data_IF_392525471780
#
_entry.id   IF_392525471780
#
_cell.length_a   1.000
_cell.length_b   1.000
_cell.length_c   1.000
_cell.angle_alpha   90.00
_cell.angle_beta   90.00
_cell.angle_gamma   90.00
#
_symmetry.space_group_name_H-M   'P 1'
#
loop_
_entity.id
_entity.type
_entity.pdbx_description
1 polymer ?
#
# COMPACT_ATOMS: atom_id res chain seq x y z
N UNK A 1 -8.80 -22.29 -11.97
CA UNK A 1 -8.09 -22.13 -10.38
C UNK A 1 -8.16 -22.95 -9.92
N UNK A 2 -7.13 -23.44 -9.56
CA UNK A 2 -6.97 -25.12 -8.53
C UNK A 2 -7.22 -24.82 -6.51
N UNK A 3 -7.98 -25.94 -6.46
CA UNK A 3 -8.03 -26.08 -4.93
C UNK A 3 -7.06 -25.86 -3.98
N UNK A 4 -6.05 -26.24 -4.61
CA UNK A 4 -4.43 -25.64 -4.51
C UNK A 4 -3.99 -24.03 -4.33
N UNK A 5 -4.46 -23.10 -4.89
CA UNK A 5 -4.55 -21.66 -5.19
C UNK A 5 -5.05 -21.57 -3.97
N UNK A 6 -6.69 -21.80 -3.77
CA UNK A 6 -7.49 -21.76 -2.88
C UNK A 6 -6.77 -21.72 -1.58
N UNK A 7 -6.43 -22.50 -0.68
CA UNK A 7 -5.24 -23.26 0.40
C UNK A 7 -4.29 -21.94 0.30
N UNK A 8 -3.63 -22.10 -0.65
CA UNK A 8 -2.47 -20.93 -0.42
C UNK A 8 -2.85 -19.58 0.01
N UNK A 9 -3.66 -18.98 -1.06
CA UNK A 9 -4.51 -17.87 -0.28
C UNK A 9 -4.88 -17.67 0.98
N UNK A 10 -5.60 -18.84 1.43
CA UNK A 10 -5.70 -18.60 2.73
C UNK A 10 -4.81 -18.84 3.64
N UNK A 11 -3.69 -19.78 3.51
CA UNK A 11 -2.45 -19.54 4.78
C UNK A 11 -1.53 -18.18 4.44
N UNK A 12 -1.43 -17.54 3.41
CA UNK A 12 -0.71 -16.59 3.04
C UNK A 12 -1.08 -15.63 4.42
N UNK A 13 0.08 -15.18 5.07
CA UNK A 13 0.28 -14.32 6.41
C UNK A 13 1.23 -13.45 5.40
N UNK A 14 0.90 -12.10 6.55
CA UNK A 14 1.85 -10.77 5.44
C UNK A 14 3.63 -10.81 5.84
N UNK A 15 4.18 -10.38 4.98
CA UNK A 15 5.24 -11.12 4.47
C UNK A 15 6.29 -10.02 5.47
N UNK A 16 6.44 -9.92 6.62
CA UNK A 16 7.25 -9.42 7.48
C UNK A 16 8.72 -9.10 7.41
N UNK A 17 9.27 -9.93 6.58
CA UNK A 17 10.08 -10.05 5.84
C UNK A 17 10.85 -8.87 4.88
N UNK A 18 10.34 -8.79 3.83
CA UNK A 18 9.69 -7.74 2.70
C UNK A 18 9.33 -6.26 3.62
N UNK A 19 8.44 -6.32 4.41
CA UNK A 19 7.42 -5.31 4.87
C UNK A 19 7.42 -5.02 5.94
N UNK A 20 7.49 -4.09 6.63
CA UNK A 20 6.74 -3.57 8.16
C UNK A 20 5.19 -2.94 7.89
N UNK A 21 4.33 -3.76 8.90
CA UNK A 21 3.21 -2.99 9.12
C UNK A 21 3.52 -2.27 8.92
N UNK A 22 2.06 -0.61 8.72
CA UNK A 22 1.97 0.93 9.24
C UNK A 22 1.38 0.57 10.66
N UNK A 23 1.87 1.85 11.33
CA UNK A 23 1.61 1.88 12.52
C UNK A 23 0.74 2.72 13.09
N UNK A 24 -0.14 2.11 14.51
CA UNK A 24 -1.41 2.82 14.48
C UNK A 24 -0.85 4.33 15.50
N UNK A 25 -1.18 5.62 15.07
CA UNK A 25 -1.06 6.63 15.44
C UNK A 25 -2.72 7.23 16.09
N UNK A 26 -2.38 8.03 17.35
CA UNK A 26 -3.19 8.26 17.99
C UNK A 26 -3.99 9.52 16.77
N UNK A 27 -4.68 10.37 16.87
CA UNK A 27 -5.81 11.15 15.53
C UNK A 27 -5.53 10.60 14.38
N UNK A 28 -5.53 9.39 14.09
CA UNK A 28 -4.75 9.06 12.62
C UNK A 28 -6.26 9.56 11.38
N UNK A 29 -7.55 9.32 12.02
CA UNK A 29 -8.68 9.40 11.30
C UNK A 29 -8.95 11.11 11.00
N UNK A 30 -8.89 11.82 12.40
CA UNK A 30 -9.15 13.15 12.09
C UNK A 30 -8.01 13.88 10.94
N UNK A 31 -7.01 13.21 11.16
CA UNK A 31 -5.89 13.84 10.19
C UNK A 31 -5.93 13.42 8.92
N UNK A 32 -6.93 12.61 8.41
CA UNK A 32 -6.86 11.45 6.97
C UNK A 32 -8.17 12.81 6.72
N UNK A 33 -9.33 13.10 7.37
CA UNK A 33 -10.40 13.76 6.62
C UNK A 33 -10.27 15.04 6.76
N UNK A 34 -8.89 15.89 7.41
CA UNK A 34 -8.52 16.90 7.33
C UNK A 34 -7.62 16.91 5.65
N UNK A 35 -7.01 16.24 5.30
CA UNK A 35 -6.69 15.74 3.91
C UNK A 35 -7.37 15.04 2.50
N UNK A 36 -9.21 15.11 2.72
CA UNK A 36 -10.13 14.15 1.97
C UNK A 36 -9.61 14.11 0.35
N UNK A 37 -9.36 15.13 -0.13
CA UNK A 37 -8.77 15.47 -1.38
C UNK A 37 -7.85 14.54 -2.06
N UNK A 38 -6.46 14.44 -0.74
CA UNK A 38 -5.51 13.40 -0.94
C UNK A 38 -6.00 12.55 -0.52
N UNK A 39 -7.00 11.81 0.64
CA UNK A 39 -7.07 10.75 1.12
C UNK A 39 -7.77 9.75 -1.02
N UNK A 40 -9.34 10.68 -1.46
CA UNK A 40 -9.77 10.32 -2.55
C UNK A 40 -8.94 10.12 -3.41
N UNK A 41 -7.77 10.66 -3.84
CA UNK A 41 -6.91 10.92 -5.04
C UNK A 41 -6.40 9.63 -4.98
N UNK A 42 -5.53 9.17 -3.55
CA UNK A 42 -4.71 8.06 -3.50
C UNK A 42 -5.67 7.08 -3.59
N UNK A 43 -6.67 6.86 -3.13
CA UNK A 43 -7.38 5.49 -2.91
C UNK A 43 -8.10 5.48 -4.42
N UNK A 44 -8.18 6.41 -5.11
CA UNK A 44 -8.78 6.38 -6.70
C UNK A 44 -7.22 5.85 -7.29
N UNK A 45 -6.46 6.27 -7.63
CA UNK A 45 -4.90 5.90 -8.20
C UNK A 45 -4.67 4.17 -7.46
N UNK A 46 -5.03 4.03 -6.18
CA UNK A 46 -4.74 2.53 -5.90
C UNK A 46 -5.73 1.43 -6.73
N UNK A 47 -6.72 1.93 -6.92
CA UNK A 47 -7.90 1.22 -7.36
C UNK A 47 -7.83 1.18 -9.26
N UNK A 48 -6.80 2.22 -9.50
CA UNK A 48 -6.82 2.49 -11.11
C UNK A 48 -6.14 1.17 -11.78
N UNK A 49 -7.14 0.40 -12.53
CA UNK A 49 -6.54 -0.81 -13.02
C UNK A 49 -6.68 -1.86 -12.63
N UNK A 50 -7.13 -2.33 -11.49
CA UNK A 50 -6.87 -3.10 -10.23
C UNK A 50 -7.70 -4.43 -10.42
N UNK A 51 -8.50 -4.20 -10.93
CA UNK A 51 -10.09 -5.35 -11.33
C UNK A 51 -11.02 -4.65 -12.76
N UNK A 52 -11.93 -5.51 -13.48
CA UNK A 52 -11.63 -7.03 -13.24
C UNK A 52 -10.49 -7.82 -13.95
N UNK A 53 -10.06 -7.09 -14.84
CA UNK A 53 -8.80 -7.03 -15.58
C UNK A 53 -7.52 -6.09 -14.98
N UNK A 54 -6.33 -6.91 -13.87
CA UNK A 54 -5.17 -5.95 -13.77
C UNK A 54 -4.12 -5.70 -14.92
N UNK A 55 -4.84 -4.40 -15.37
CA UNK A 55 -3.89 -3.99 -16.71
C UNK A 55 -2.89 -3.37 -16.18
N UNK A 56 -2.61 -2.81 -15.38
CA UNK A 56 -1.28 -2.04 -14.29
C UNK A 56 -0.99 -2.46 -13.22
N UNK A 57 -0.08 -3.45 -13.54
CA UNK A 57 -0.21 -4.78 -12.56
C UNK A 57 0.83 -4.04 -11.14
N UNK A 58 1.86 -2.56 -12.22
CA UNK A 58 2.57 -2.19 -10.87
C UNK A 58 2.54 -0.26 -11.23
N UNK A 59 2.01 0.26 -10.01
CA UNK A 59 2.40 1.77 -10.51
C UNK A 59 3.61 2.93 -9.39
N UNK A 60 4.06 3.92 -9.56
CA UNK A 60 4.75 4.04 -9.00
C UNK A 60 3.95 5.48 -8.69
N UNK A 61 4.24 6.27 -7.16
CA UNK A 61 3.74 8.01 -7.26
C UNK A 61 4.56 8.03 -5.90
N UNK A 62 4.59 9.86 -5.97
CA UNK A 62 5.33 10.20 -4.64
C UNK A 62 4.27 10.49 -3.79
N UNK A 63 4.56 10.78 -2.58
CA UNK A 63 3.68 11.82 -1.43
C UNK A 63 4.25 12.71 -0.96
N UNK A 64 4.34 13.90 -1.37
CA UNK A 64 4.60 14.63 -0.42
C UNK A 64 4.05 15.40 0.77
N UNK A 65 4.62 16.03 1.45
CA UNK A 65 3.84 16.82 2.51
C UNK A 65 3.86 18.37 1.97
N UNK A 66 3.01 18.93 2.83
CA UNK A 66 2.79 20.50 2.20
C UNK A 66 4.22 21.08 2.81
N UNK A 67 4.57 22.35 2.48
CA UNK A 67 5.92 23.09 2.48
C UNK A 67 6.31 23.42 4.05
N UNK A 68 7.13 22.83 4.11
CA UNK A 68 7.49 23.23 6.25
C UNK A 68 6.75 21.79 6.71
N UNK A 69 6.05 20.78 6.25
CA UNK A 69 6.01 20.13 7.34
C UNK A 69 7.02 18.93 7.56
N UNK A 70 6.81 18.59 8.69
CA UNK A 70 7.95 17.92 9.06
C UNK A 70 7.62 16.45 8.28
N UNK A 71 8.60 15.96 8.21
CA UNK A 71 8.83 14.60 7.49
C UNK A 71 8.28 13.37 8.72
N UNK A 72 8.38 13.71 9.91
CA UNK A 72 7.43 12.77 10.84
C UNK A 72 6.00 12.64 11.03
N UNK A 73 5.73 13.92 10.36
CA UNK A 73 3.89 14.25 10.66
C UNK A 73 3.68 13.67 8.72
N UNK A 74 3.92 13.82 7.70
CA UNK A 74 4.21 12.88 6.82
C UNK A 74 4.16 11.62 6.53
N UNK A 75 4.93 11.04 7.57
CA UNK A 75 5.12 9.46 7.77
C UNK A 75 4.06 8.61 8.72
N UNK A 76 3.55 9.67 9.45
CA UNK A 76 2.43 9.23 10.03
C UNK A 76 1.07 9.46 9.46
N UNK A 77 0.72 10.08 8.53
CA UNK A 77 -0.40 10.92 7.87
C UNK A 77 -0.08 9.40 6.88
N UNK A 78 0.96 8.97 5.97
CA UNK A 78 1.50 7.61 5.02
C UNK A 78 0.92 6.63 6.02
N UNK A 79 1.20 6.33 7.20
CA UNK A 79 1.08 4.95 8.09
C UNK A 79 -0.39 5.25 8.15
N UNK A 80 -0.89 6.39 8.73
CA UNK A 80 -3.09 6.18 8.97
C UNK A 80 -3.38 5.69 7.46
N UNK A 81 -3.02 6.05 6.33
CA UNK A 81 -3.55 6.21 4.86
C UNK A 81 -3.44 5.03 4.61
N UNK A 82 -1.96 4.00 4.86
CA UNK A 82 -2.26 2.95 4.88
C UNK A 82 -3.13 1.85 5.78
N UNK A 83 -3.28 2.16 7.04
CA UNK A 83 -4.50 1.80 7.91
C UNK A 83 -5.95 1.52 7.13
N UNK A 84 -6.00 2.64 6.68
CA UNK A 84 -7.30 3.08 6.39
C UNK A 84 -7.60 1.96 5.01
N UNK A 85 -6.37 1.95 4.13
CA UNK A 85 -6.46 0.79 3.15
C UNK A 85 -6.80 -0.44 3.02
N UNK A 86 -5.89 -1.12 4.20
CA UNK A 86 -5.54 -2.42 4.58
C UNK A 86 -7.28 -2.86 5.81
N UNK A 87 -7.35 -2.01 5.93
CA UNK A 87 -8.59 -1.82 6.62
C UNK A 87 -8.42 -1.98 8.20
N UNK A 88 -7.06 -1.56 8.84
CA UNK A 88 -6.62 -1.54 10.55
C UNK A 88 -7.61 -0.94 11.22
N UNK A 89 -7.75 0.58 10.30
CA UNK A 89 -8.41 1.17 10.90
C UNK A 89 -10.00 0.80 11.25
N UNK A 90 -10.59 -0.27 10.40
CA UNK A 90 -12.17 -0.98 10.34
C UNK A 90 -11.88 -1.35 12.12
N UNK A 91 -10.93 -2.51 11.65
CA UNK A 91 -10.79 -3.66 12.98
C UNK A 91 -10.59 -3.17 14.14
N UNK A 92 -9.83 -1.67 14.39
CA UNK A 92 -9.82 -0.80 15.62
C UNK A 92 -10.75 -0.53 15.96
N UNK A 93 -12.12 0.17 15.01
CA UNK A 93 -13.21 0.55 15.65
C UNK A 93 -14.29 -0.24 15.66
N UNK A 94 -14.03 -1.94 15.68
CA UNK A 94 -15.02 -2.83 16.01
C UNK A 94 -14.93 -3.13 17.50
N UNK A 95 -16.28 -3.02 18.14
CA UNK A 95 -16.80 -3.28 19.00
C UNK A 95 -16.56 -4.53 19.84
N UNK A 96 -16.51 -5.75 18.56
CA UNK A 96 -16.66 -7.18 19.38
C UNK A 96 -15.53 -8.01 18.88
N UNK A 97 -15.07 -8.94 19.11
CA UNK A 97 -14.03 -9.90 18.73
C UNK A 97 -14.68 -10.73 17.18
N UNK A 98 -16.24 -11.04 17.69
CA UNK A 98 -17.19 -11.66 16.22
C UNK A 98 -16.97 -10.69 15.27
N UNK A 99 -17.33 -9.42 15.01
CA UNK A 99 -17.67 -8.52 14.69
C UNK A 99 -15.96 -8.18 13.76
N UNK A 100 -15.00 -8.33 14.21
CA UNK A 100 -13.62 -8.79 13.93
C UNK A 100 -13.02 -9.82 13.18
N UNK A 101 -13.92 -11.23 13.26
CA UNK A 101 -13.69 -11.95 12.60
C UNK A 101 -14.74 -12.65 11.58
N UNK A 102 -15.70 -11.94 11.79
CA UNK A 102 -16.45 -12.16 10.55
C UNK A 102 -15.73 -10.84 9.48
N UNK A 103 -15.68 -9.88 9.60
CA UNK A 103 -15.15 -9.21 8.79
C UNK A 103 -13.97 -10.00 8.37
N UNK A 104 -12.72 -10.34 8.92
CA UNK A 104 -11.98 -11.02 8.52
C UNK A 104 -11.95 -12.56 7.65
N UNK A 105 -13.05 -12.96 8.05
CA UNK A 105 -13.72 -13.72 7.35
C UNK A 105 -14.19 -13.67 5.66
N UNK A 106 -14.73 -12.77 5.61
CA UNK A 106 -15.32 -11.60 4.39
C UNK A 106 -14.36 -11.66 3.83
N UNK A 107 -13.61 -11.01 4.52
CA UNK A 107 -12.03 -10.26 3.43
C UNK A 107 -11.73 -11.84 2.63
N UNK A 108 -11.37 -12.62 3.40
CA UNK A 108 -10.85 -14.03 3.07
C UNK A 108 -11.50 -14.43 1.85
N UNK A 109 -13.17 -14.62 1.94
CA UNK A 109 -13.66 -15.22 0.85
C UNK A 109 -13.71 -14.46 -0.18
N UNK A 110 -13.86 -12.95 -0.41
CA UNK A 110 -13.56 -12.02 -1.55
C UNK A 110 -12.07 -12.48 -2.14
N UNK A 111 -10.94 -12.25 -1.23
CA UNK A 111 -9.69 -12.51 -1.56
C UNK A 111 -9.65 -13.81 -3.03
N UNK A 112 -10.40 -14.93 -2.35
CA UNK A 112 -10.84 -16.28 -3.60
C UNK A 112 -11.71 -15.90 -4.24
N UNK A 113 -12.24 -14.80 -4.54
CA UNK A 113 -12.92 -14.60 -6.06
C UNK A 113 -12.60 -13.52 -6.56
N UNK A 114 -10.82 -13.80 -7.44
CA UNK A 114 -10.24 -12.76 -8.18
C UNK A 114 -11.15 -12.29 -9.22
N UNK A 115 -12.36 -12.76 -9.88
CA UNK A 115 -12.83 -11.96 -10.77
C UNK A 115 -14.15 -11.16 -10.62
N UNK A 116 -14.29 -10.96 -8.84
CA UNK A 116 -15.45 -10.00 -8.70
C UNK A 116 -14.49 -8.59 -9.22
N UNK A 117 -15.39 -7.36 -8.83
CA UNK A 117 -15.70 -5.96 -8.93
C UNK A 117 -14.84 -5.94 -7.84
N UNK A 118 -13.67 -5.15 -7.45
CA UNK A 118 -13.26 -4.87 -5.82
C UNK A 118 -13.99 -3.47 -5.45
N UNK A 119 -14.50 -3.47 -4.42
CA UNK A 119 -15.18 -2.06 -4.06
C UNK A 119 -14.07 -1.40 -3.42
N UNK A 120 -14.06 0.05 -3.31
CA UNK A 120 -12.70 0.94 -2.60
C UNK A 120 -12.88 0.65 -1.08
N UNK A 121 -14.01 -0.17 -0.35
CA UNK A 121 -13.84 -1.00 0.51
C UNK A 121 -13.29 -2.03 0.65
N UNK A 122 -12.55 -2.89 0.08
CA UNK A 122 -11.82 -3.87 -0.14
C UNK A 122 -11.16 -3.80 0.24
N UNK A 123 -10.24 -4.41 1.27
CA UNK A 123 -9.11 -4.14 1.95
C UNK A 123 -7.71 -4.82 1.02
N UNK A 124 -6.63 -3.42 0.96
CA UNK A 124 -5.33 -3.93 0.59
C UNK A 124 -4.47 -4.51 1.38
N UNK A 125 -3.08 -5.29 0.90
CA UNK A 125 -2.13 -5.47 2.21
C UNK A 125 -1.34 -3.57 1.79
N UNK A 126 -1.36 -3.19 3.22
CA UNK A 126 -0.06 -2.29 3.47
C UNK A 126 1.04 -2.59 4.17
N UNK A 127 2.13 -1.92 3.71
CA UNK A 127 3.16 -1.86 4.31
C UNK A 127 4.59 -1.10 3.81
N UNK A 128 5.36 -0.54 4.93
CA UNK A 128 6.87 -0.11 4.62
C UNK A 128 8.03 -0.73 4.22
N UNK A 129 8.36 -0.64 2.94
CA UNK A 129 9.69 -1.21 2.58
C UNK A 129 10.75 -1.24 3.19
N UNK A 130 11.59 -2.44 3.93
CA UNK A 130 12.70 -1.87 4.48
C UNK A 130 14.20 -1.94 3.70
N UNK A 131 14.88 -1.01 4.17
CA UNK A 131 16.24 -0.95 3.62
C UNK A 131 17.25 -1.61 4.12
N UNK A 132 16.78 -2.68 5.06
CA UNK A 132 17.69 -3.68 5.52
C UNK A 132 17.87 -4.59 4.52
N UNK A 133 19.31 -5.23 4.77
CA UNK A 133 19.84 -6.13 3.23
C UNK A 133 18.96 -7.15 3.36
N UNK A 134 18.18 -7.86 4.73
CA UNK A 134 17.22 -9.11 4.11
C UNK A 134 16.14 -8.62 3.66
N UNK A 135 15.73 -7.49 3.95
CA UNK A 135 14.26 -7.01 3.07
C UNK A 135 14.09 -6.66 1.78
N UNK A 136 16.04 -6.21 1.57
CA UNK A 136 16.05 -5.84 -0.02
C UNK A 136 16.27 -7.00 -0.91
N UNK A 137 16.72 -8.17 0.05
CA UNK A 137 16.73 -9.30 -1.15
C UNK A 137 15.51 -10.06 -1.42
N UNK A 138 15.19 -9.77 -0.27
CA UNK A 138 13.62 -10.75 -0.11
C UNK A 138 12.61 -9.98 -1.46
N UNK A 139 12.55 -8.67 -1.42
CA UNK A 139 11.96 -7.84 -1.98
C UNK A 139 12.27 -8.04 -3.62
N UNK A 140 13.85 -8.24 -3.60
CA UNK A 140 14.38 -8.36 -4.94
C UNK A 140 14.28 -9.84 -6.07
N UNK A 141 14.12 -10.87 -4.91
CA UNK A 141 14.25 -12.19 -5.52
C UNK A 141 13.17 -12.88 -5.46
N UNK A 142 11.90 -13.12 -4.34
CA UNK A 142 11.20 -14.10 -3.31
C UNK A 142 9.93 -13.28 -3.55
N UNK A 143 9.70 -11.91 -2.63
CA UNK A 143 8.32 -11.24 -2.42
C UNK A 143 7.33 -10.96 -3.95
N UNK A 144 6.20 -11.92 -4.21
CA UNK A 144 5.20 -11.68 -4.34
C UNK A 144 3.73 -10.72 -4.10
N UNK A 145 3.28 -9.93 -4.72
CA UNK A 145 1.94 -9.40 -4.20
C UNK A 145 0.83 -10.48 -4.13
N UNK A 146 0.11 -10.79 -2.79
CA UNK A 146 -0.79 -12.10 -2.64
C UNK A 146 -2.18 -11.36 -2.74
N UNK A 147 -2.01 -10.14 -2.56
CA UNK A 147 -3.43 -9.37 -3.08
C UNK A 147 -2.71 -8.11 -3.45
N UNK A 148 -3.83 -7.12 -4.02
CA UNK A 148 -3.75 -5.42 -4.22
C UNK A 148 -3.02 -5.15 -3.29
N UNK A 149 -1.53 -4.38 -2.96
CA UNK A 149 -0.59 -4.18 -2.07
C UNK A 149 -0.17 -2.53 -2.44
N UNK A 150 -0.32 -1.89 -1.31
CA UNK A 150 0.67 -0.22 -1.18
C UNK A 150 1.72 -1.06 -0.65
N UNK A 151 2.56 -0.22 -0.92
CA UNK A 151 3.85 -0.19 -0.55
C UNK A 151 4.68 1.04 -0.32
N UNK A 152 5.14 1.12 0.79
CA UNK A 152 5.54 2.69 1.46
C UNK A 152 6.59 2.58 1.13
N UNK A 153 7.74 3.52 0.65
CA UNK A 153 8.83 3.43 0.63
C UNK A 153 9.22 5.09 0.99
N UNK A 154 10.26 4.77 2.18
CA UNK A 154 11.18 6.12 2.73
C UNK A 154 11.96 6.64 1.52
N UNK A 155 11.63 8.00 1.09
CA UNK A 155 12.59 9.01 0.10
C UNK A 155 13.83 8.95 0.58
N UNK A 156 14.01 8.92 2.32
CA UNK A 156 15.31 9.35 2.51
C UNK A 156 16.47 7.57 1.92
N UNK A 157 15.79 6.56 1.99
CA UNK A 157 15.93 5.38 1.68
C UNK A 157 15.60 5.04 0.43
N UNK A 158 16.14 6.17 -0.58
CA UNK A 158 16.12 6.01 -2.52
C UNK A 158 16.87 5.29 -2.67
N UNK A 159 17.90 5.45 -2.54
CA UNK A 159 19.31 4.39 -3.03
C UNK A 159 19.16 3.08 -3.21
N UNK A 160 19.20 2.33 -1.78
CA UNK A 160 18.88 1.33 -1.50
C UNK A 160 17.52 0.81 -2.09
N UNK A 161 15.95 1.39 -2.15
CA UNK A 161 14.84 1.18 -2.10
C UNK A 161 15.12 0.82 -3.75
N UNK A 162 15.58 2.14 -4.55
CA UNK A 162 15.46 1.95 -6.11
C UNK A 162 15.73 0.99 -6.58
N UNK A 163 16.63 0.03 -5.94
CA UNK A 163 17.05 -1.21 -6.59
C UNK A 163 16.05 -1.98 -6.72
N UNK A 164 15.52 -2.32 -5.51
CA UNK A 164 14.30 -3.19 -5.10
C UNK A 164 13.23 -3.07 -6.02
N UNK A 165 12.91 -1.49 -6.44
CA UNK A 165 11.99 -1.39 -6.85
C UNK A 165 11.97 -1.76 -8.37
N UNK A 166 13.44 -1.65 -8.86
CA UNK A 166 13.73 -1.86 -10.63
C UNK A 166 13.76 -3.25 -10.19
N UNK A 167 14.24 -4.31 -9.43
CA UNK A 167 13.98 -5.82 -9.64
C UNK A 167 12.35 -6.07 -9.63
N UNK A 168 11.30 -5.02 -8.76
CA UNK A 168 10.34 -5.45 -8.78
C UNK A 168 9.42 -5.26 -10.53
N UNK A 169 10.04 -4.15 -10.64
CA UNK A 169 9.29 -3.65 -12.12
C UNK A 169 10.29 -4.79 -13.05
N UNK A 170 10.39 -5.17 -13.00
CA UNK A 170 11.25 -6.46 -13.92
C UNK A 170 10.97 -7.24 -14.04
N UNK A 171 10.07 -7.95 -12.63
CA UNK A 171 9.14 -8.97 -12.49
C UNK A 171 7.80 -8.87 -12.78
N UNK A 172 7.34 -7.43 -12.84
CA UNK A 172 5.89 -7.36 -12.66
C UNK A 172 5.21 -7.67 -13.49
N UNK A 173 4.98 -8.51 -14.33
CA UNK A 173 4.10 -8.84 -15.39
C UNK A 173 4.17 -10.37 -14.71
N UNK A 174 4.54 -10.83 -14.03
CA UNK A 174 4.52 -12.15 -13.00
C UNK A 174 3.67 -11.86 -11.82
N UNK A 175 2.73 -10.39 -11.08
CA UNK A 175 2.33 -9.98 -10.41
C UNK A 175 0.96 -10.54 -10.62
N UNK A 176 0.36 -11.67 -9.94
CA UNK A 176 -1.11 -12.16 -9.66
C UNK A 176 -2.12 -10.69 -9.59
N UNK A 177 -1.29 -9.65 -8.17
CA UNK A 177 -2.07 -8.90 -7.82
C UNK A 177 -1.74 -7.52 -8.17
N UNK A 178 -1.82 -6.17 -8.19
CA UNK A 178 -1.36 -4.98 -8.60
C UNK A 178 -0.56 -4.86 -7.37
N UNK A 179 0.59 -3.98 -7.55
CA UNK A 179 1.46 -3.42 -6.45
C UNK A 179 1.40 -1.75 -7.17
N UNK A 180 1.08 -1.08 -5.87
CA UNK A 180 1.23 0.66 -6.15
C UNK A 180 2.48 0.96 -4.56
N UNK A 181 3.69 1.23 -5.76
CA UNK A 181 4.55 1.65 -5.06
C UNK A 181 4.81 3.24 -4.94
N UNK A 182 4.99 3.60 -3.40
CA UNK A 182 4.48 4.86 -2.75
C UNK A 182 5.73 5.52 -2.33
N UNK A 183 6.61 6.48 -3.11
CA UNK A 183 7.81 7.11 -2.29
C UNK A 183 7.43 8.51 -1.39
N UNK A 184 7.39 8.45 -0.37
CA UNK A 184 6.79 9.16 1.12
C UNK A 184 8.15 10.14 1.32
N UNK A 185 7.95 11.17 1.31
CA UNK A 185 9.04 12.42 1.47
C UNK A 185 10.28 12.88 0.26
N UNK A 186 9.72 12.52 -1.14
CA UNK A 186 10.35 12.76 -2.29
C UNK A 186 10.59 13.64 -3.19
N UNK A 187 11.04 14.39 -3.82
CA UNK A 187 11.54 15.29 -4.86
C UNK A 187 10.77 14.82 -5.93
N UNK A 188 9.81 14.98 -6.16
CA UNK A 188 9.16 15.16 -7.76
C UNK A 188 9.45 14.19 -8.57
N UNK A 189 10.17 13.32 -8.70
CA UNK A 189 11.00 12.48 -9.55
C UNK A 189 12.19 11.43 -9.33
N UNK A 190 11.48 10.32 -7.88
CA UNK A 190 12.36 9.45 -8.30
C UNK A 190 11.35 7.81 -8.64
N UNK A 191 11.76 7.96 -10.22
CA UNK A 191 11.15 6.63 -10.41
C UNK A 191 12.36 5.61 -10.60
N UNK A 192 11.47 4.77 -10.55
CA UNK A 192 12.36 3.01 -10.83
C UNK A 192 13.36 2.87 -11.60
N UNK A 193 12.89 3.37 -13.22
CA UNK A 193 13.15 2.97 -14.60
C UNK A 193 12.85 3.79 -15.62
N UNK A 194 14.14 4.62 -16.38
CA UNK A 194 13.51 5.94 -17.59
C UNK A 194 12.32 5.07 -18.08
N UNK A 195 11.56 6.61 -18.36
CA UNK A 195 10.61 6.29 -18.92
C UNK A 195 9.02 5.78 -17.74
N UNK A 196 9.18 5.47 -16.96
CA UNK A 196 8.13 5.09 -15.61
C UNK A 196 7.08 6.40 -15.66
N UNK A 197 6.00 6.25 -15.74
CA UNK A 197 5.08 7.63 -15.09
C UNK A 197 4.84 7.12 -13.57
N UNK A 198 5.12 8.58 -13.01
CA UNK A 198 5.23 8.54 -11.96
C UNK A 198 4.03 9.37 -11.31
N UNK A 199 2.95 8.89 -10.66
CA UNK A 199 2.03 9.78 -10.11
C UNK A 199 2.35 10.81 -9.31
N UNK A 200 1.93 12.06 -8.91
CA UNK A 200 2.25 12.85 -7.74
C UNK A 200 0.95 13.02 -6.89
N UNK A 201 1.44 13.26 -5.45
CA UNK A 201 0.16 13.49 -4.59
C UNK A 201 1.46 14.15 -3.74
N UNK A 202 0.17 15.23 -3.23
CA UNK A 202 0.86 16.36 -2.04
C UNK A 202 -0.27 16.45 -1.38
N UNK A 203 0.04 16.71 0.45
CA UNK A 203 -1.09 17.08 1.32
C UNK A 203 -0.48 18.54 1.22
N UNK A 204 -2.16 19.46 1.43
CA UNK A 204 -2.10 20.59 1.50
C UNK A 204 -1.82 21.47 3.53
N UNK A 205 -1.18 22.95 3.57
CA UNK A 205 -1.58 22.98 4.81
C UNK A 205 -2.80 22.84 5.46
N UNK A 206 -2.77 21.99 6.72
CA UNK A 206 -3.86 22.09 7.36
C UNK A 206 -3.95 23.15 8.11
N UNK A 207 -4.40 24.19 8.28
CA UNK A 207 -4.45 25.47 9.00
C UNK A 207 -4.87 25.51 10.60
N UNK A 208 -4.51 25.26 11.26
CA UNK A 208 -5.00 24.98 12.75
C UNK A 208 -6.38 26.49 12.57
N UNK A 209 -7.32 25.65 13.52
CA UNK A 209 -8.51 26.80 13.93
C UNK A 209 -8.22 27.60 14.60
#
# INVERSE_FOLDING_TARGET
>A
MSLRDYLVGLQASYDTVALRAPVATAGAQARLRAQATAVQALTHWCLQGAVPRVRQRMLVGTLRGATGAEAQALASWADAFARQIDGGMRLDAMSTQVQALAWRLRVKVNDARPWRNRLPSDPWDAGWALSAPAALRQLQTAWMPRRPTLVLADAADHAALRLALTALWQRHDQFRHPVRWLWVGAGADLPAVPGQLVARFGLVPVTPP
#
